data_IF_434928793710
#
_entry.id   IF_434928793710
#
_cell.length_a   1.000
_cell.length_b   1.000
_cell.length_c   1.000
_cell.angle_alpha   90.00
_cell.angle_beta   90.00
_cell.angle_gamma   90.00
#
_symmetry.space_group_name_H-M   'P 1'
#
loop_
_entity.id
_entity.type
_entity.pdbx_description
1 polymer ?
#
# COMPACT_ATOMS: atom_id res chain seq x y z
N UNK A 1 -28.27 5.58 -5.58
CA UNK A 1 -27.29 5.29 -6.74
C UNK A 1 -25.53 5.56 -6.08
N UNK A 2 -26.02 6.85 -5.03
CA UNK A 2 -25.09 7.18 -4.24
C UNK A 2 -24.74 6.95 -2.96
N UNK A 3 -25.73 6.25 -2.27
CA UNK A 3 -25.75 5.34 -1.17
C UNK A 3 -24.46 4.24 -1.20
N UNK A 4 -24.75 3.20 -2.33
CA UNK A 4 -23.88 2.13 -2.29
C UNK A 4 -22.69 2.59 -2.80
N UNK A 5 -22.21 3.41 -3.65
CA UNK A 5 -20.92 3.43 -3.91
C UNK A 5 -20.13 4.55 -2.36
N UNK A 6 -20.77 5.43 -1.54
CA UNK A 6 -20.61 5.60 -0.40
C UNK A 6 -19.98 4.35 0.56
N UNK A 7 -21.06 3.31 0.76
CA UNK A 7 -21.12 2.14 1.51
C UNK A 7 -19.68 1.23 0.77
N UNK A 8 -19.71 1.44 -0.47
CA UNK A 8 -18.51 0.41 -1.04
C UNK A 8 -17.19 1.03 -0.91
N UNK A 9 -17.12 2.31 -0.48
CA UNK A 9 -15.84 3.60 -0.63
C UNK A 9 -15.75 3.41 0.78
N UNK A 10 -16.29 3.35 2.11
CA UNK A 10 -16.14 2.88 2.90
C UNK A 10 -15.83 1.74 3.91
N UNK A 11 -16.43 0.83 3.01
CA UNK A 11 -15.86 -0.83 3.48
C UNK A 11 -14.42 -1.22 2.69
N UNK A 12 -13.86 -0.83 1.88
CA UNK A 12 -12.84 -0.68 0.93
C UNK A 12 -11.64 -0.07 1.74
N UNK A 13 -12.04 1.14 2.35
CA UNK A 13 -11.46 1.85 3.35
C UNK A 13 -10.92 1.67 4.22
N UNK A 14 -12.49 0.82 5.21
CA UNK A 14 -11.60 -0.05 6.35
C UNK A 14 -11.11 -1.08 6.34
N UNK A 15 -11.19 -2.19 5.09
CA UNK A 15 -10.22 -3.06 4.73
C UNK A 15 -8.76 -2.50 4.56
N UNK A 16 -8.85 -1.69 4.01
CA UNK A 16 -7.23 -0.99 3.85
C UNK A 16 -6.72 -0.38 4.92
N UNK A 17 -7.48 0.25 6.07
CA UNK A 17 -6.75 -0.11 7.26
C UNK A 17 -6.50 -1.05 8.18
N UNK A 18 -7.16 -2.60 8.04
CA UNK A 18 -7.14 -3.65 8.38
C UNK A 18 -6.17 -3.82 7.96
N UNK A 19 -5.29 -3.83 6.50
CA UNK A 19 -4.28 -4.41 5.98
C UNK A 19 -3.25 -3.65 6.66
N UNK A 20 -3.51 -2.54 6.54
CA UNK A 20 -2.03 -1.27 7.09
C UNK A 20 -1.67 -1.96 8.56
N UNK A 21 -3.34 -1.94 9.42
CA UNK A 21 -2.21 -2.64 11.55
C UNK A 21 -1.37 -3.89 10.69
N UNK A 22 -2.57 -4.79 9.88
CA UNK A 22 -1.48 -6.21 10.11
C UNK A 22 -0.47 -5.50 9.12
N UNK A 23 -0.07 -5.03 7.93
CA UNK A 23 1.79 -4.82 7.94
C UNK A 23 2.39 -4.19 8.67
N UNK A 24 1.69 -3.00 9.80
CA UNK A 24 2.80 -2.48 10.72
C UNK A 24 2.98 -3.62 11.94
N UNK A 25 1.82 -4.32 12.23
CA UNK A 25 1.98 -5.59 13.22
C UNK A 25 2.74 -6.20 12.54
N UNK A 26 2.89 -7.21 11.56
CA UNK A 26 4.32 -8.07 11.18
C UNK A 26 5.51 -7.27 10.70
N UNK A 27 5.78 -5.99 10.28
CA UNK A 27 6.66 -5.49 10.63
C UNK A 27 7.70 -5.38 12.07
N UNK A 28 6.44 -4.64 12.75
CA UNK A 28 7.33 -5.11 14.14
C UNK A 28 7.46 -6.15 14.85
N UNK A 29 7.21 -7.34 14.65
CA UNK A 29 7.40 -8.24 15.01
C UNK A 29 8.66 -8.94 14.40
N UNK A 30 9.01 -8.47 12.89
CA UNK A 30 10.05 -8.65 12.08
C UNK A 30 11.17 -7.90 12.40
N UNK A 31 10.68 -6.62 13.51
CA UNK A 31 12.04 -5.64 13.59
C UNK A 31 12.47 -6.03 14.55
N UNK A 32 11.32 -6.67 15.87
CA UNK A 32 12.11 -7.43 17.00
C UNK A 32 12.81 -8.72 16.67
N UNK A 33 12.04 -9.57 15.54
CA UNK A 33 13.15 -11.12 15.52
C UNK A 33 14.54 -10.43 15.31
N UNK A 34 14.61 -9.18 14.11
CA UNK A 34 15.78 -8.62 13.51
C UNK A 34 16.96 -8.05 15.09
N UNK A 35 16.08 -7.14 15.96
CA UNK A 35 16.84 -6.94 17.19
C UNK A 35 17.36 -8.43 18.11
N UNK A 36 16.42 -9.33 18.08
CA UNK A 36 16.68 -10.58 18.84
C UNK A 36 17.87 -11.68 18.25
N UNK A 37 17.88 -11.46 16.71
CA UNK A 37 19.52 -11.58 16.37
C UNK A 37 20.28 -11.25 16.48
N UNK A 38 20.71 -9.75 16.47
CA UNK A 38 21.65 -9.03 16.55
C UNK A 38 22.12 -9.12 18.08
N UNK A 39 21.32 -9.19 19.04
CA UNK A 39 21.62 -9.45 19.76
C UNK A 39 22.53 -10.53 20.32
N UNK A 40 21.64 -11.63 19.61
CA UNK A 40 22.20 -13.15 20.00
C UNK A 40 24.10 -12.92 19.05
N UNK A 41 23.95 -12.41 17.92
CA UNK A 41 24.80 -12.31 17.18
C UNK A 41 26.27 -11.84 17.60
N UNK A 42 25.66 -10.35 18.31
CA UNK A 42 26.74 -9.63 19.29
C UNK A 42 26.78 -10.36 20.55
N UNK A 43 26.25 -11.08 21.25
CA UNK A 43 26.50 -11.81 22.65
C UNK A 43 27.03 -13.15 22.13
N UNK A 44 27.37 -13.80 20.57
CA UNK A 44 27.99 -15.20 20.61
C UNK A 44 29.96 -14.80 20.03
N UNK A 45 29.60 -13.48 19.32
CA UNK A 45 31.36 -12.47 19.37
C UNK A 45 32.10 -13.36 20.22
N UNK A 46 32.00 -13.06 21.28
CA UNK A 46 33.11 -13.41 21.89
C UNK A 46 33.53 -15.08 22.37
N UNK A 47 32.36 -15.89 21.74
CA UNK A 47 32.52 -17.45 21.62
C UNK A 47 33.10 -17.73 20.53
N UNK A 48 32.83 -16.99 19.46
CA UNK A 48 33.48 -17.02 18.17
C UNK A 48 35.13 -16.46 18.33
N UNK A 49 35.53 -15.59 18.91
CA UNK A 49 36.34 -14.63 19.44
C UNK A 49 37.21 -16.05 19.71
N UNK A 50 36.87 -16.46 20.89
CA UNK A 50 38.04 -17.75 21.73
C UNK A 50 37.94 -18.74 21.28
N UNK A 51 36.97 -19.11 20.64
CA UNK A 51 37.33 -20.71 19.33
C UNK A 51 38.32 -20.25 18.14
N UNK A 52 38.28 -18.98 17.52
CA UNK A 52 39.35 -18.59 16.65
C UNK A 52 40.85 -18.59 17.33
N UNK A 53 40.85 -18.18 18.35
CA UNK A 53 42.13 -17.95 18.86
C UNK A 53 42.63 -19.66 19.71
N UNK A 54 41.66 -20.45 19.90
CA UNK A 54 41.80 -21.88 19.82
C UNK A 54 42.37 -22.77 18.49
N UNK A 55 41.68 -22.18 17.59
CA UNK A 55 42.22 -22.93 16.18
C UNK A 55 43.21 -22.46 15.78
N UNK A 56 43.94 -21.26 16.31
CA UNK A 56 45.15 -20.72 15.76
C UNK A 56 45.91 -21.07 17.23
N UNK A 57 45.76 -21.98 18.14
CA UNK A 57 46.67 -23.15 18.78
C UNK A 57 47.31 -24.24 18.05
N UNK A 58 45.94 -24.94 17.39
CA UNK A 58 46.25 -26.41 16.74
C UNK A 58 45.54 -26.76 17.62
N UNK A 59 44.96 -26.79 18.66
CA UNK A 59 44.11 -27.48 19.71
C UNK A 59 42.74 -28.56 19.42
N UNK A 60 42.74 -28.76 18.09
CA UNK A 60 41.54 -29.37 17.01
C UNK A 60 41.32 -30.41 17.11
N UNK A 61 40.65 -31.39 17.49
CA UNK A 61 39.47 -32.34 17.14
C UNK A 61 38.29 -31.81 17.77
N UNK A 62 37.36 -32.14 16.45
CA UNK A 62 35.41 -31.51 16.91
C UNK A 62 35.42 -30.37 17.01
N UNK A 63 36.29 -29.40 17.16
CA UNK A 63 35.73 -28.03 16.92
C UNK A 63 35.85 -27.35 15.24
N UNK A 64 36.63 -28.45 14.15
CA UNK A 64 36.63 -28.02 12.88
C UNK A 64 35.16 -28.28 12.55
N UNK A 65 34.16 -28.83 12.95
CA UNK A 65 32.83 -29.29 12.61
C UNK A 65 31.94 -28.11 12.94
N UNK A 66 32.40 -27.36 14.50
CA UNK A 66 31.58 -26.27 14.81
C UNK A 66 31.99 -25.20 13.50
N UNK A 67 33.25 -24.48 13.94
CA UNK A 67 34.00 -23.38 12.89
C UNK A 67 33.19 -24.06 11.23
N UNK A 68 32.83 -25.03 11.11
CA UNK A 68 32.34 -24.70 9.71
C UNK A 68 30.42 -25.17 9.88
N UNK A 69 29.92 -25.28 10.95
CA UNK A 69 28.69 -24.91 11.41
C UNK A 69 28.56 -23.69 11.26
N UNK A 70 29.38 -22.90 12.41
CA UNK A 70 29.37 -21.19 12.36
C UNK A 70 29.58 -20.38 10.81
N UNK A 71 30.37 -20.83 10.56
CA UNK A 71 30.40 -20.35 8.98
C UNK A 71 28.95 -20.61 8.24
N UNK A 72 28.62 -21.90 8.15
CA UNK A 72 27.20 -21.95 7.80
C UNK A 72 26.46 -21.02 7.88
N UNK A 73 25.90 -20.29 9.40
CA UNK A 73 25.12 -19.72 9.75
C UNK A 73 25.14 -18.33 9.50
N UNK A 74 26.79 -17.94 9.51
CA UNK A 74 26.90 -16.22 9.16
C UNK A 74 26.41 -16.32 7.63
N UNK A 75 26.94 -17.39 6.82
CA UNK A 75 26.89 -17.32 5.51
C UNK A 75 25.35 -17.44 4.90
N UNK A 76 24.46 -17.85 6.31
CA UNK A 76 23.12 -18.13 5.51
C UNK A 76 22.44 -16.54 6.37
N UNK A 77 22.80 -16.25 7.03
CA UNK A 77 21.97 -15.24 7.65
C UNK A 77 21.80 -13.98 7.16
N UNK A 78 22.60 -13.45 6.17
CA UNK A 78 21.83 -12.52 4.81
C UNK A 78 21.03 -12.77 4.38
N UNK A 79 20.79 -14.22 3.98
CA UNK A 79 19.42 -14.35 3.60
C UNK A 79 18.22 -14.92 4.11
N UNK A 80 18.74 -15.37 5.55
CA UNK A 80 17.31 -15.21 6.40
C UNK A 80 16.97 -13.92 6.48
N UNK A 81 17.75 -12.91 7.03
CA UNK A 81 17.55 -11.47 6.89
C UNK A 81 16.57 -10.80 5.94
N UNK A 82 17.17 -11.38 4.89
CA UNK A 82 16.62 -10.70 3.52
C UNK A 82 15.06 -11.34 3.34
N UNK A 83 14.92 -13.20 3.62
CA UNK A 83 14.01 -13.77 3.62
C UNK A 83 12.89 -12.97 4.58
N UNK A 84 13.18 -13.14 6.01
CA UNK A 84 12.44 -12.82 6.50
C UNK A 84 12.02 -11.25 6.50
N UNK A 85 12.87 -9.93 6.06
CA UNK A 85 12.47 -9.01 6.04
C UNK A 85 12.05 -8.43 5.01
N UNK A 86 11.93 -8.59 3.32
CA UNK A 86 11.75 -8.66 2.44
C UNK A 86 10.63 -9.13 1.53
N UNK A 87 11.10 -10.74 1.61
CA UNK A 87 10.18 -11.68 0.89
C UNK A 87 8.75 -11.80 1.42
N UNK A 88 8.99 -12.19 2.54
CA UNK A 88 8.12 -12.90 3.82
C UNK A 88 6.81 -12.12 4.17
N UNK A 89 7.22 -11.04 4.31
CA UNK A 89 5.86 -9.44 4.65
C UNK A 89 4.99 -9.11 3.57
N UNK A 90 5.74 -9.26 2.09
CA UNK A 90 5.07 -9.27 0.80
C UNK A 90 4.18 -10.45 0.61
N UNK A 91 4.70 -11.89 1.04
CA UNK A 91 4.08 -12.92 0.54
C UNK A 91 2.82 -13.00 1.84
N UNK A 92 3.24 -12.45 3.02
CA UNK A 92 1.97 -12.39 3.91
C UNK A 92 0.96 -11.54 3.27
N UNK A 93 1.37 -10.32 2.91
CA UNK A 93 0.52 -9.35 2.76
C UNK A 93 -0.25 -8.83 1.52
N UNK A 94 0.59 -9.80 0.37
CA UNK A 94 -0.01 -9.69 -1.16
C UNK A 94 -1.58 -10.44 -0.98
N UNK A 95 -2.04 -11.58 -0.16
CA UNK A 95 -3.49 -12.08 -0.71
C UNK A 95 -4.46 -11.48 -0.14
N UNK A 96 -4.22 -10.60 1.24
CA UNK A 96 -5.08 -9.37 1.77
C UNK A 96 -4.92 -8.07 0.69
N UNK A 97 -4.14 -7.77 -0.04
CA UNK A 97 -4.05 -6.56 -0.34
C UNK A 97 -4.40 -7.00 -2.10
N UNK A 98 -3.85 -7.82 -3.28
CA UNK A 98 -4.43 -8.18 -4.11
C UNK A 98 -6.01 -7.88 -4.21
N UNK A 99 -6.77 -8.40 -3.49
CA UNK A 99 -7.96 -8.26 -3.92
C UNK A 99 -8.82 -6.98 -3.99
N UNK A 100 -8.26 -6.27 -2.83
CA UNK A 100 -8.39 -4.96 -2.97
C UNK A 100 -7.76 -3.99 -3.94
N UNK A 101 -6.72 -4.58 -4.42
CA UNK A 101 -5.90 -3.75 -5.56
C UNK A 101 -6.75 -3.93 -6.69
N UNK A 102 -7.32 -5.35 -6.86
CA UNK A 102 -8.11 -6.23 -7.84
C UNK A 102 -9.32 -5.76 -8.31
N UNK A 103 -10.01 -5.26 -7.55
CA UNK A 103 -11.56 -5.04 -6.72
C UNK A 103 -11.56 -3.47 -6.68
N UNK A 104 -10.50 -2.71 -7.24
CA UNK A 104 -10.81 -1.29 -7.56
C UNK A 104 -9.61 -0.66 -8.50
N UNK A 105 -10.41 -1.18 -9.87
CA UNK A 105 -10.11 -1.13 -11.13
C UNK A 105 -9.66 0.47 -11.40
N UNK A 106 -10.30 1.22 -10.95
CA UNK A 106 -10.40 2.89 -11.23
C UNK A 106 -10.54 3.71 -10.58
N UNK A 107 -10.01 3.98 -9.65
CA UNK A 107 -10.34 5.29 -8.82
C UNK A 107 -10.38 6.16 -9.13
N UNK A 108 -11.12 7.14 -8.74
CA UNK A 108 -10.89 8.52 -8.79
C UNK A 108 -9.60 9.38 -8.19
N UNK A 109 -9.16 9.90 -9.42
CA UNK A 109 -7.70 11.15 -8.50
C UNK A 109 -7.80 12.48 -7.96
N UNK A 110 -7.82 12.45 -6.64
CA UNK A 110 -8.32 13.67 -5.78
C UNK A 110 -6.66 14.76 -6.32
N UNK A 111 -7.10 16.41 -6.37
CA UNK A 111 -6.09 16.93 -5.48
C UNK A 111 -6.13 17.79 -4.68
N UNK A 112 -5.72 17.70 -3.66
CA UNK A 112 -6.13 18.67 -2.48
C UNK A 112 -4.67 19.85 -2.74
N UNK A 113 -5.24 20.52 -2.67
CA UNK A 113 -4.34 21.98 -2.81
C UNK A 113 -4.84 22.75 -1.64
N UNK A 114 -3.97 23.39 -1.05
CA UNK A 114 -4.07 24.32 0.42
C UNK A 114 -2.71 25.45 0.44
N UNK A 115 -2.95 26.05 1.80
CA UNK A 115 -2.08 27.15 1.86
C UNK A 115 -0.49 26.52 2.40
N UNK A 116 0.51 26.69 1.84
CA UNK A 116 1.68 26.44 2.03
C UNK A 116 2.28 26.66 3.82
N UNK A 117 2.51 25.46 4.40
CA UNK A 117 3.47 26.43 5.78
C UNK A 117 2.44 27.27 6.73
N UNK A 118 1.22 26.47 6.79
CA UNK A 118 -0.11 27.17 7.60
C UNK A 118 -0.19 25.68 8.70
N UNK A 119 0.69 25.34 9.95
CA UNK A 119 0.32 24.42 10.71
C UNK A 119 -0.60 24.20 11.35
N UNK A 120 -1.41 25.59 11.68
CA UNK A 120 -2.80 25.13 12.52
C UNK A 120 -3.78 24.72 11.37
N UNK A 121 -3.93 25.47 10.03
CA UNK A 121 -5.32 24.74 9.00
C UNK A 121 -4.55 23.46 8.64
N UNK A 122 -3.33 22.69 8.88
CA UNK A 122 -2.74 21.53 8.14
C UNK A 122 -4.15 20.39 8.68
N UNK A 123 -3.87 20.09 10.36
CA UNK A 123 -4.61 19.38 11.23
C UNK A 123 -5.90 19.14 10.73
N UNK A 124 -6.68 20.25 11.17
CA UNK A 124 -8.47 20.34 10.68
C UNK A 124 -8.54 19.27 9.02
N UNK A 125 -7.99 20.32 7.87
CA UNK A 125 -7.58 20.01 6.54
C UNK A 125 -7.36 18.27 6.44
N UNK A 126 -6.00 17.93 6.83
CA UNK A 126 -5.40 16.38 6.87
C UNK A 126 -6.72 15.39 7.28
N UNK A 127 -7.73 15.90 8.75
CA UNK A 127 -8.70 15.20 9.01
C UNK A 127 -10.02 15.02 7.73
N UNK A 128 -10.36 16.16 7.42
CA UNK A 128 -11.16 15.93 6.15
C UNK A 128 -10.12 15.30 5.06
N UNK A 129 -9.38 15.62 4.72
CA UNK A 129 -9.02 15.02 3.70
C UNK A 129 -8.77 12.90 3.79
N UNK A 130 -8.53 12.88 5.19
CA UNK A 130 -8.10 10.95 5.90
C UNK A 130 -10.12 10.99 5.34
N UNK A 131 -10.65 11.72 6.01
CA UNK A 131 -12.32 11.25 6.67
C UNK A 131 -13.03 10.89 5.65
N UNK A 132 -13.48 12.02 4.64
CA UNK A 132 -13.93 12.65 3.65
C UNK A 132 -13.92 12.40 2.28
N UNK A 133 -12.69 12.25 1.95
CA UNK A 133 -11.95 12.21 0.26
C UNK A 133 -11.55 10.93 0.02
N UNK A 134 -10.32 10.36 0.85
CA UNK A 134 -9.74 9.35 0.54
C UNK A 134 -10.64 7.96 0.82
N UNK A 135 -11.54 7.98 1.29
CA UNK A 135 -12.41 6.07 1.09
C UNK A 135 -13.11 6.42 0.00
N UNK A 136 -12.96 7.90 -0.96
CA UNK A 136 -13.68 7.77 -2.67
C UNK A 136 -12.41 7.06 -3.13
N UNK A 137 -10.95 7.67 -3.59
CA UNK A 137 -10.12 7.57 -4.15
C UNK A 137 -8.72 8.14 -3.90
N UNK A 138 -8.06 8.35 -4.83
CA UNK A 138 -6.25 8.65 -4.59
C UNK A 138 -6.18 9.95 -4.41
N UNK A 139 -6.02 10.71 -3.29
CA UNK A 139 -5.78 11.71 -2.75
C UNK A 139 -4.00 12.15 -2.86
N UNK A 140 -3.96 13.11 -3.58
CA UNK A 140 -2.48 13.76 -4.03
C UNK A 140 -2.46 15.20 -3.57
N UNK A 141 -1.72 16.00 -2.83
CA UNK A 141 -1.52 16.84 -2.43
C UNK A 141 -0.03 17.17 -2.80
N UNK A 142 0.57 18.66 -2.60
CA UNK A 142 1.87 19.26 -1.99
C UNK A 142 2.39 18.96 -1.10
N UNK A 143 3.68 18.36 -0.75
CA UNK A 143 4.66 18.33 0.28
C UNK A 143 4.91 19.92 0.39
N UNK A 144 4.78 20.19 2.15
CA UNK A 144 5.58 21.09 2.67
C UNK A 144 6.12 21.23 4.13
N UNK A 145 6.12 22.20 4.88
CA UNK A 145 6.74 21.73 6.44
C UNK A 145 5.58 20.82 6.94
N UNK A 146 4.24 21.21 7.01
CA UNK A 146 3.19 20.70 7.58
C UNK A 146 2.81 18.87 7.00
N UNK A 147 2.92 19.00 5.86
CA UNK A 147 2.76 17.52 4.90
C UNK A 147 3.91 17.31 4.61
N UNK A 148 4.65 16.36 5.33
CA UNK A 148 5.99 16.16 5.07
C UNK A 148 5.70 14.33 4.61
N UNK A 149 6.40 14.03 3.42
CA UNK A 149 6.71 12.65 3.27
C UNK A 149 7.47 12.03 4.18
N UNK A 150 6.84 10.93 4.73
CA UNK A 150 7.08 10.23 5.82
C UNK A 150 8.62 9.90 5.94
N UNK A 151 9.47 9.75 6.44
CA UNK A 151 10.83 9.50 6.22
C UNK A 151 11.26 7.60 6.28
N UNK A 152 10.40 6.85 6.54
CA UNK A 152 10.86 5.74 6.80
C UNK A 152 10.20 5.27 4.88
N UNK A 153 9.75 6.20 3.93
CA UNK A 153 9.31 5.76 3.16
C UNK A 153 10.73 6.16 1.86
N UNK A 154 11.89 7.11 2.72
CA UNK A 154 12.51 7.33 1.80
C UNK A 154 13.69 6.13 2.01
N UNK A 155 13.28 5.40 2.84
CA UNK A 155 14.65 3.88 3.42
C UNK A 155 14.17 2.84 2.38
N UNK A 156 14.90 2.26 1.06
CA UNK A 156 14.26 1.20 0.60
C UNK A 156 14.16 0.24 1.41
N UNK A 157 15.27 -0.03 2.40
CA UNK A 157 15.21 -1.27 3.18
C UNK A 157 14.12 -1.82 3.87
N UNK A 158 13.65 -0.86 4.79
CA UNK A 158 12.14 -0.19 5.41
C UNK A 158 11.08 -0.76 4.24
N UNK A 159 11.00 -0.63 3.62
CA UNK A 159 9.83 -0.71 2.57
C UNK A 159 10.24 -2.12 2.09
N UNK A 160 11.05 -2.86 2.22
CA UNK A 160 11.18 -4.41 1.92
C UNK A 160 11.22 -4.03 -0.13
N UNK A 161 10.78 -5.66 -0.76
CA UNK A 161 10.55 -5.57 -1.98
C UNK A 161 9.28 -4.31 -2.47
N UNK A 162 8.43 -3.91 -1.57
CA UNK A 162 7.49 -2.97 -1.61
C UNK A 162 7.81 -1.74 -2.07
N UNK A 163 9.13 -1.35 -2.38
CA UNK A 163 10.12 -0.25 -2.83
C UNK A 163 10.21 0.07 -4.05
N UNK A 164 9.74 -1.47 -4.30
CA UNK A 164 9.87 -1.59 -6.24
C UNK A 164 8.64 -0.50 -6.62
N UNK A 165 7.81 -1.19 -6.02
CA UNK A 165 6.57 -0.66 -5.91
C UNK A 165 5.92 0.66 -5.31
N UNK A 166 6.77 1.31 -4.55
CA UNK A 166 6.71 2.69 -4.57
C UNK A 166 7.08 3.55 -5.58
N UNK A 167 6.08 4.57 -5.84
CA UNK A 167 6.20 6.04 -6.73
C UNK A 167 6.61 7.31 -6.01
N UNK A 168 6.65 7.10 -4.80
CA UNK A 168 6.89 7.85 -3.87
C UNK A 168 8.21 8.49 -4.21
N UNK A 169 8.71 9.73 -5.10
CA UNK A 169 9.67 10.46 -5.79
C UNK A 169 9.94 10.92 -4.61
N UNK A 170 11.45 11.01 -4.03
CA UNK A 170 11.95 11.62 -2.82
C UNK A 170 11.70 13.21 -2.78
N UNK A 171 11.46 13.82 -4.14
CA UNK A 171 11.35 15.08 -4.32
C UNK A 171 11.77 15.48 -6.27
N UNK A 172 10.78 16.45 -6.77
CA UNK A 172 10.95 16.73 -7.97
C UNK A 172 11.28 18.04 -8.02
N UNK A 173 12.65 18.09 -8.40
CA UNK A 173 14.04 18.57 -8.97
C UNK A 173 14.33 19.38 -10.46
N UNK A 174 13.63 18.37 -11.62
CA UNK A 174 14.19 18.45 -12.89
C UNK A 174 12.74 17.86 -13.76
N UNK A 175 12.72 18.82 -14.56
CA UNK A 175 11.39 18.56 -15.74
C UNK A 175 11.37 17.45 -16.29
N UNK A 176 12.16 17.02 -16.24
CA UNK A 176 12.39 14.86 -16.57
C UNK A 176 11.98 14.23 -15.70
N UNK A 177 11.76 14.63 -14.66
CA UNK A 177 11.07 13.72 -13.51
C UNK A 177 9.15 14.11 -13.75
N UNK A 178 9.20 15.34 -13.79
CA UNK A 178 7.46 15.16 -14.27
C UNK A 178 6.53 14.09 -15.25
N UNK A 179 7.28 13.62 -16.38
CA UNK A 179 7.07 13.01 -17.04
C UNK A 179 6.84 11.19 -16.67
N UNK A 180 7.96 11.55 -15.20
CA UNK A 180 7.59 10.18 -14.57
C UNK A 180 6.65 10.48 -13.54
N UNK A 181 6.40 11.38 -13.21
CA UNK A 181 5.36 10.86 -11.91
C UNK A 181 3.60 11.04 -12.86
N UNK A 182 3.60 12.11 -14.03
CA UNK A 182 2.99 11.62 -14.78
C UNK A 182 2.40 10.53 -14.93
N UNK A 183 3.56 9.88 -15.55
CA UNK A 183 3.35 7.82 -15.63
C UNK A 183 3.03 7.36 -14.56
N UNK A 184 3.18 7.20 -13.14
CA UNK A 184 3.17 6.94 -11.82
C UNK A 184 2.00 7.11 -11.31
N UNK A 185 1.31 8.27 -11.86
CA UNK A 185 -0.16 8.99 -11.32
C UNK A 185 -1.10 7.75 -12.20
N UNK A 186 -1.03 7.53 -13.53
CA UNK A 186 -1.64 6.91 -14.86
C UNK A 186 -1.37 5.44 -14.33
N UNK A 187 -0.19 4.70 -13.68
CA UNK A 187 -0.64 3.27 -13.42
C UNK A 187 -1.25 2.98 -12.58
N UNK A 188 -2.69 2.39 -12.69
CA UNK A 188 -3.70 2.60 -11.61
C UNK A 188 -3.71 1.02 -10.51
N UNK A 189 -2.89 -0.03 -11.24
CA UNK A 189 -2.41 -1.08 -10.42
C UNK A 189 -1.35 -0.57 -9.13
N UNK A 190 -0.12 0.51 -9.51
CA UNK A 190 1.12 1.03 -8.68
C UNK A 190 0.60 2.00 -7.60
N UNK A 191 -0.55 2.95 -8.30
CA UNK A 191 -1.47 3.32 -7.23
C UNK A 191 -2.18 2.81 -6.11
N UNK A 192 -3.54 2.00 -6.43
CA UNK A 192 -3.86 1.16 -5.96
C UNK A 192 -2.76 0.35 -4.12
N UNK A 193 -1.58 -0.06 -5.13
CA UNK A 193 -0.30 -0.89 -4.24
C UNK A 193 -0.08 -0.05 -2.94
N UNK A 194 0.12 1.45 -3.37
CA UNK A 194 0.94 2.69 -3.16
C UNK A 194 -0.44 2.94 -1.98
N UNK A 195 -1.54 3.19 -2.15
CA UNK A 195 -2.66 3.65 -1.51
C UNK A 195 -2.89 2.43 0.06
N UNK A 196 -2.85 1.14 -0.44
CA UNK A 196 -3.11 0.10 0.60
C UNK A 196 -2.46 0.01 1.62
N UNK A 197 -1.03 0.73 1.08
CA UNK A 197 -0.14 0.42 2.19
C UNK A 197 0.66 2.37 2.98
N UNK A 198 -0.68 3.12 2.07
CA UNK A 198 -0.35 4.47 3.00
C UNK A 198 -1.41 4.33 4.67
N UNK A 199 -0.65 4.36 5.40
CA UNK A 199 -0.96 5.10 6.30
C UNK A 199 -2.01 6.02 6.91
N UNK A 200 -1.67 7.46 5.92
CA UNK A 200 -2.63 8.71 5.84
C UNK A 200 -3.23 8.93 4.52
N UNK A 201 -3.37 7.32 3.62
CA UNK A 201 -4.45 7.54 2.54
C UNK A 201 -4.14 9.01 1.88
N UNK A 202 -3.13 9.97 1.55
CA UNK A 202 -2.73 11.41 1.28
C UNK A 202 -1.31 10.95 0.91
N UNK A 203 -1.16 10.84 -0.23
CA UNK A 203 0.50 11.06 -1.03
C UNK A 203 0.64 12.39 -1.88
N UNK A 204 1.48 12.99 -0.66
CA UNK A 204 2.24 14.35 -0.56
C UNK A 204 3.25 14.04 -1.81
N UNK A 205 2.92 14.82 -2.37
CA UNK A 205 4.75 14.68 -4.18
C UNK A 205 5.73 16.18 -3.43
N UNK A 206 6.42 15.97 -2.90
CA UNK A 206 7.76 16.82 -2.66
C UNK A 206 8.50 17.57 -3.97
N UNK A 207 8.06 18.77 -3.96
CA UNK A 207 8.57 19.51 -5.41
C UNK A 207 9.66 20.34 -4.66
N UNK A 208 10.49 21.03 -5.86
CA UNK A 208 11.72 22.54 -5.46
C UNK A 208 10.27 23.46 -6.02
N UNK A 209 10.81 24.76 -5.68
CA UNK A 209 10.35 25.98 -5.69
C UNK A 209 10.26 26.44 -7.17
N UNK A 210 11.19 25.90 -8.11
CA UNK A 210 10.86 26.21 -9.01
C UNK A 210 10.07 25.30 -10.20
N UNK A 211 9.72 23.69 -9.58
CA UNK A 211 9.38 23.00 -10.67
C UNK A 211 7.32 22.84 -9.78
N UNK A 212 6.81 23.43 -8.94
CA UNK A 212 6.10 22.97 -8.20
C UNK A 212 4.68 23.33 -8.84
N UNK A 213 4.67 24.70 -9.77
CA UNK A 213 3.43 24.78 -10.83
C UNK A 213 3.75 23.73 -11.69
N UNK A 214 4.39 23.57 -12.30
CA UNK A 214 4.47 22.05 -13.17
C UNK A 214 4.00 21.19 -12.73
N UNK A 215 4.34 20.65 -11.40
CA UNK A 215 3.85 19.47 -10.83
C UNK A 215 2.31 19.73 -10.61
N UNK A 216 2.01 20.91 -9.97
CA UNK A 216 0.47 21.23 -9.83
C UNK A 216 -0.58 20.87 -11.17
N UNK A 217 0.32 21.21 -12.18
CA UNK A 217 -0.55 21.29 -13.63
C UNK A 217 -0.21 20.19 -14.09
N UNK A 218 0.65 19.38 -13.43
CA UNK A 218 0.55 17.80 -13.97
C UNK A 218 -0.85 17.44 -13.42
N UNK A 219 -0.87 17.69 -11.98
CA UNK A 219 -2.04 16.88 -11.42
C UNK A 219 -3.31 17.38 -11.60
N UNK A 220 -3.14 18.64 -11.74
CA UNK A 220 -4.55 19.48 -11.99
C UNK A 220 -4.98 18.66 -13.71
N UNK A 221 -4.58 18.69 -14.41
CA UNK A 221 -4.91 17.48 -16.03
C UNK A 221 -5.30 16.07 -15.51
N UNK A 222 -4.79 15.41 -14.36
CA UNK A 222 -4.65 14.15 -14.07
C UNK A 222 -5.98 13.27 -12.86
N UNK A 223 -6.87 14.44 -12.24
CA UNK A 223 -7.45 14.66 -11.45
C UNK A 223 -8.91 14.63 -11.29
N UNK A 224 -9.64 13.74 -11.23
CA UNK A 224 -11.08 13.69 -11.08
C UNK A 224 -12.32 14.69 -10.52
N UNK A 225 -11.09 15.41 -9.14
CA UNK A 225 -11.94 16.86 -8.63
C UNK A 225 -10.53 16.93 -7.67
N UNK A 226 -10.59 18.42 -7.83
CA UNK A 226 -9.75 19.58 -7.26
C UNK A 226 -10.21 19.86 -6.09
N UNK A 227 -9.86 19.81 -5.17
CA UNK A 227 -10.13 20.40 -3.77
C UNK A 227 -9.20 21.61 -3.21
N UNK A 228 -9.56 22.60 -2.89
CA UNK A 228 -8.87 23.62 -2.86
C UNK A 228 -9.12 24.53 -1.42
N UNK A 229 -8.38 24.85 -0.17
CA UNK A 229 -8.46 25.29 0.93
C UNK A 229 -8.40 26.88 0.34
N UNK A 230 -9.14 27.76 0.53
CA UNK A 230 -9.56 29.02 0.52
C UNK A 230 -9.39 29.84 1.90
N UNK A 231 -9.59 29.12 2.69
CA UNK A 231 -9.31 30.23 4.37
C UNK A 231 -7.81 31.16 4.46
N UNK A 232 -7.07 31.32 3.16
CA UNK A 232 -6.10 31.77 3.15
C UNK A 232 -6.26 32.22 1.62
N UNK A 233 -6.41 33.07 0.97
CA UNK A 233 -6.04 33.15 -0.34
C UNK A 233 -4.79 34.18 -0.19
N UNK A 234 -4.01 33.37 -0.29
CA UNK A 234 -2.64 34.13 -0.93
C UNK A 234 -2.16 33.92 -2.48
N UNK A 235 -1.58 35.05 -3.03
CA UNK A 235 -1.01 34.80 -4.30
C UNK A 235 -1.02 33.19 -4.92
N UNK A 236 -0.30 32.58 -4.32
CA UNK A 236 0.17 31.01 -4.72
C UNK A 236 -1.56 30.29 -4.91
N UNK A 237 -2.44 30.39 -3.64
CA UNK A 237 -4.10 30.12 -3.96
C UNK A 237 -4.62 30.16 -5.16
N UNK A 238 -4.02 32.06 -5.56
CA UNK A 238 -5.06 32.42 -6.36
C UNK A 238 -4.34 31.77 -8.17
N UNK A 239 -2.84 31.86 -7.97
CA UNK A 239 -2.44 30.99 -8.63
C UNK A 239 -2.95 29.60 -9.43
N UNK A 240 -3.25 28.74 -8.26
CA UNK A 240 -3.68 27.75 -8.38
C UNK A 240 -5.18 27.35 -8.72
N UNK A 241 -6.21 28.80 -8.68
CA UNK A 241 -7.14 28.60 -8.94
C UNK A 241 -7.22 29.15 -11.08
N UNK A 242 -6.98 30.23 -10.42
CA UNK A 242 -6.36 30.75 -12.16
C UNK A 242 -5.94 29.72 -13.10
N UNK A 243 -4.83 28.78 -12.64
CA UNK A 243 -4.12 28.10 -13.70
C UNK A 243 -5.36 27.00 -13.81
N UNK A 244 -6.27 26.35 -13.07
CA UNK A 244 -7.12 25.11 -13.27
C UNK A 244 -8.23 26.22 -14.10
N UNK A 245 -8.42 27.20 -14.26
CA UNK A 245 -9.89 27.73 -15.10
C UNK A 245 -9.05 27.71 -16.57
N UNK A 246 -7.39 28.35 -16.50
CA UNK A 246 -6.79 28.06 -17.99
C UNK A 246 -6.75 26.69 -18.62
N UNK A 247 -6.70 25.70 -18.12
CA UNK A 247 -6.66 24.52 -18.05
C UNK A 247 -8.29 23.87 -18.46
N UNK A 248 -9.28 25.13 -18.11
CA UNK A 248 -10.35 24.06 -18.01
C UNK A 248 -11.63 23.26 -17.08
N UNK A 249 -10.08 22.76 -16.40
CA UNK A 249 -10.70 22.02 -15.17
C UNK A 249 -11.22 22.74 -13.75
N UNK A 250 -12.18 23.87 -13.95
CA UNK A 250 -12.60 24.68 -13.03
C UNK A 250 -14.01 24.02 -12.21
N UNK A 251 -14.46 23.61 -13.16
CA UNK A 251 -15.59 22.52 -13.37
C UNK A 251 -15.18 21.27 -11.90
N UNK A 252 -14.53 20.83 -12.13
CA UNK A 252 -14.10 20.03 -11.08
C UNK A 252 -13.84 20.64 -9.46
N UNK A 253 -13.39 21.57 -9.64
CA UNK A 253 -12.88 22.67 -8.36
C UNK A 253 -14.06 22.30 -7.02
N UNK A 254 -13.95 21.85 -5.72
CA UNK A 254 -14.66 22.22 -4.35
C UNK A 254 -13.63 22.92 -3.80
N UNK A 255 -14.67 23.95 -2.90
CA UNK A 255 -13.84 25.10 -2.14
C UNK A 255 -13.94 24.36 -0.71
N UNK A 256 -13.23 24.28 0.15
CA UNK A 256 -13.03 24.23 1.31
C UNK A 256 -12.78 25.78 2.10
N UNK A 257 -13.59 26.40 3.31
CA UNK A 257 -13.02 27.48 3.89
C UNK A 257 -13.47 27.08 5.62
N UNK A 258 -12.30 27.58 6.33
CA UNK A 258 -12.66 27.26 7.77
C UNK A 258 -13.31 28.01 8.02
N UNK A 259 -14.39 27.70 9.14
CA UNK A 259 -15.43 28.41 9.78
C UNK A 259 -14.89 29.79 10.46
N UNK A 260 -13.72 29.36 11.01
CA UNK A 260 -12.90 30.74 11.72
C UNK A 260 -12.62 31.70 11.23
N UNK A 261 -12.66 31.42 9.40
CA UNK A 261 -11.92 32.74 8.50
C UNK A 261 -13.15 32.76 6.91
N UNK A 262 -14.30 32.33 7.31
CA UNK A 262 -15.24 32.25 6.48
C UNK A 262 -15.95 33.93 6.06
N UNK A 263 -15.62 34.66 6.82
CA UNK A 263 -16.39 35.78 6.67
C UNK A 263 -15.69 36.94 5.30
N UNK A 264 -14.52 36.83 5.64
CA UNK A 264 -13.11 37.50 5.02
C UNK A 264 -12.88 36.80 3.59
N UNK A 265 -12.71 35.29 3.84
CA UNK A 265 -12.19 34.60 2.04
C UNK A 265 -13.43 34.17 1.21
N UNK A 266 -14.72 34.04 2.03
CA UNK A 266 -16.02 34.22 0.98
C UNK A 266 -16.39 35.14 0.25
N UNK A 267 -16.52 36.65 0.66
CA UNK A 267 -16.28 37.62 -0.01
C UNK A 267 -15.84 37.72 -1.01
N UNK A 268 -14.21 37.25 -0.97
CA UNK A 268 -13.21 37.66 -2.27
C UNK A 268 -13.68 36.89 -3.19
N UNK A 269 -13.69 35.36 -2.85
CA UNK A 269 -14.30 33.98 -3.61
C UNK A 269 -15.44 34.31 -4.72
N UNK A 270 -16.28 35.01 -3.67
CA UNK A 270 -17.77 35.22 -4.31
C UNK A 270 -17.54 36.41 -5.26
N UNK A 271 -16.50 37.19 -5.50
CA UNK A 271 -16.49 38.41 -6.40
C UNK A 271 -15.51 37.33 -7.32
N UNK A 272 -14.57 36.04 -7.46
CA UNK A 272 -14.40 35.80 -8.10
C UNK A 272 -14.85 34.75 -9.09
N UNK A 273 -15.70 33.77 -8.74
CA UNK A 273 -16.65 32.66 -9.04
C UNK A 273 -17.55 33.24 -9.45
N UNK A 274 -18.60 33.97 -8.76
CA UNK A 274 -19.80 34.32 -8.75
C UNK A 274 -20.67 33.55 -7.46
N UNK A 275 -21.72 34.28 -7.17
CA UNK A 275 -22.51 33.95 -5.93
C UNK A 275 -23.42 32.55 -6.16
N UNK A 276 -23.69 32.44 -7.02
CA UNK A 276 -23.90 30.69 -7.50
C UNK A 276 -22.78 29.80 -7.80
N UNK A 277 -21.84 29.85 -8.12
CA UNK A 277 -20.64 28.81 -8.13
C UNK A 277 -19.90 28.59 -6.66
N UNK A 278 -19.96 29.92 -5.93
CA UNK A 278 -19.13 30.25 -4.65
C UNK A 278 -20.28 29.17 -3.67
N UNK A 279 -22.05 29.37 -4.02
CA UNK A 279 -22.78 28.72 -3.06
C UNK A 279 -22.93 27.02 -3.30
N UNK A 280 -22.54 27.14 -4.55
CA UNK A 280 -23.13 25.28 -4.72
C UNK A 280 -21.83 24.78 -4.30
N UNK A 281 -20.00 25.06 -4.74
CA UNK A 281 -19.07 24.53 -4.22
C UNK A 281 -18.05 24.71 -3.34
N UNK A 282 -18.17 25.93 -2.54
CA UNK A 282 -17.88 25.84 -1.24
C UNK A 282 -18.25 25.33 0.16
N UNK A 283 -17.50 24.55 0.83
CA UNK A 283 -17.69 23.59 2.42
C UNK A 283 -17.01 24.32 2.91
N UNK A 284 -17.37 24.60 4.17
CA UNK A 284 -17.22 24.51 5.64
C UNK A 284 -16.50 23.66 6.57
N UNK A 285 -15.34 23.66 7.29
CA UNK A 285 -14.72 22.92 7.83
C UNK A 285 -14.25 23.82 9.44
N UNK A 286 -14.87 22.36 10.13
CA UNK A 286 -14.01 23.18 11.59
C UNK A 286 -12.87 22.08 12.22
N UNK A 287 -12.02 22.53 13.48
CA UNK A 287 -11.90 22.08 14.07
C UNK A 287 -11.75 20.05 14.26
N UNK A 288 -13.18 19.39 13.85
CA UNK A 288 -13.94 18.78 14.04
C UNK A 288 -13.90 18.49 12.78
N UNK A 289 -13.93 18.65 11.34
CA UNK A 289 -14.28 17.96 10.44
C UNK A 289 -15.21 18.62 9.24
N UNK A 290 -15.79 18.90 8.78
CA UNK A 290 -16.47 19.14 7.39
C UNK A 290 -17.82 19.72 8.46
N UNK A 291 -18.21 20.93 8.26
CA UNK A 291 -19.84 20.69 9.08
C UNK A 291 -21.09 20.22 8.33
N UNK A 292 -21.15 20.76 7.07
CA UNK A 292 -21.88 19.62 5.52
C UNK A 292 -21.25 18.63 5.23
N UNK A 293 -20.80 17.20 5.96
CA UNK A 293 -20.21 16.15 5.67
C UNK A 293 -21.39 15.58 4.39
N UNK A 294 -22.36 15.45 4.69
CA UNK A 294 -23.21 14.95 3.53
C UNK A 294 -23.34 15.53 2.26
N UNK A 295 -23.48 17.03 2.36
CA UNK A 295 -23.54 17.45 1.08
C UNK A 295 -22.19 17.62 0.38
N UNK A 296 -21.22 17.93 1.02
CA UNK A 296 -20.16 17.99 0.67
C UNK A 296 -19.44 16.19 -0.32
N UNK A 297 -20.10 15.26 0.51
CA UNK A 297 -20.29 13.86 -0.20
C UNK A 297 -20.83 13.76 -1.24
N UNK A 298 -21.72 14.44 -1.44
CA UNK A 298 -22.84 14.64 -2.16
C UNK A 298 -22.30 15.43 -3.56
N UNK A 299 -21.41 16.03 -3.82
CA UNK A 299 -20.97 16.82 -4.76
C UNK A 299 -19.50 16.02 -5.02
N UNK A 300 -18.95 15.73 -3.69
CA UNK A 300 -17.57 15.07 -4.61
C UNK A 300 -18.41 13.39 -5.09
N UNK A 301 -18.96 12.99 -4.97
CA UNK A 301 -19.64 11.54 -6.09
C UNK A 301 -20.08 12.01 -7.15
N UNK A 302 -20.75 13.59 -7.22
CA UNK A 302 -21.35 14.34 -8.68
C UNK A 302 -20.35 14.40 -9.51
N UNK A 303 -19.15 15.36 -8.90
CA UNK A 303 -17.74 15.64 -9.95
C UNK A 303 -17.07 14.22 -10.29
N UNK A 304 -17.22 13.36 -9.68
CA UNK A 304 -16.45 11.93 -9.75
C UNK A 304 -17.34 11.02 -11.03
N UNK A 305 -18.91 11.17 -10.86
CA UNK A 305 -19.49 10.22 -11.58
C UNK A 305 -19.60 11.54 -12.92
N UNK A 306 -19.63 12.30 -12.97
CA UNK A 306 -19.60 13.26 -13.90
C UNK A 306 -18.45 12.86 -15.16
N UNK A 307 -17.60 13.25 -14.46
CA UNK A 307 -16.07 12.78 -15.09
C UNK A 307 -16.00 11.34 -15.43
N UNK A 308 -16.35 10.65 -15.07
CA UNK A 308 -16.43 8.82 -15.45
C UNK A 308 -17.36 8.64 -16.58
N UNK A 309 -18.39 9.28 -16.27
CA UNK A 309 -19.22 9.62 -17.77
C UNK A 309 -19.15 9.98 -18.74
N UNK A 310 -18.26 11.02 -18.56
CA UNK A 310 -17.33 11.87 -19.66
C UNK A 310 -16.38 10.56 -20.13
N UNK A 311 -15.71 10.02 -19.38
CA UNK A 311 -14.21 8.95 -20.04
C UNK A 311 -14.91 8.08 -19.99
N UNK A 312 -15.95 7.27 -20.01
CA UNK A 312 -16.59 6.34 -20.30
C UNK A 312 -17.47 5.79 -22.13
N UNK A 313 -16.56 6.77 -22.83
CA UNK A 313 -17.05 6.64 -24.31
C UNK A 313 -15.46 6.63 -24.84
N UNK A 314 -14.39 6.24 -23.74
CA UNK A 314 -13.64 5.26 -23.89
C UNK A 314 -14.05 3.92 -23.53
N UNK A 315 -13.51 3.15 -24.05
CA UNK A 315 -13.56 1.73 -24.12
C UNK A 315 -13.48 1.16 -22.90
N UNK A 316 -14.24 1.20 -21.40
CA UNK A 316 -13.89 0.80 -20.46
C UNK A 316 -12.85 -0.34 -20.26
N UNK A 317 -11.60 -0.84 -19.57
CA UNK A 317 -11.20 -1.58 -19.47
C UNK A 317 -11.65 -2.76 -18.04
N UNK A 318 -12.29 -3.63 -18.54
CA UNK A 318 -12.58 -5.11 -17.75
C UNK A 318 -13.61 -4.39 -16.62
N UNK A 319 -14.92 -4.64 -16.21
CA UNK A 319 -15.59 -4.39 -14.66
C UNK A 319 -14.75 -6.14 -14.28
N UNK A 320 -14.33 -6.24 -13.37
CA UNK A 320 -14.50 -7.26 -12.77
C UNK A 320 -15.74 -8.02 -13.00
N UNK A 321 -15.07 -9.18 -13.37
CA UNK A 321 -16.14 -10.51 -13.80
C UNK A 321 -16.26 -10.71 -12.30
N UNK A 322 -17.25 -11.78 -11.85
CA UNK A 322 -17.85 -12.03 -10.47
C UNK A 322 -16.73 -13.57 -10.12
N UNK A 323 -16.15 -14.00 -11.54
CA UNK A 323 -14.94 -15.07 -11.59
C UNK A 323 -13.96 -14.51 -11.26
N UNK A 324 -13.31 -12.89 -10.94
CA UNK A 324 -12.34 -11.97 -10.63
C UNK A 324 -12.84 -12.27 -9.33
N UNK A 325 -13.50 -11.59 -8.51
CA UNK A 325 -13.97 -11.59 -7.27
C UNK A 325 -13.52 -13.13 -6.26
N UNK A 326 -14.57 -14.11 -6.98
CA UNK A 326 -14.33 -15.49 -6.73
C UNK A 326 -12.70 -15.89 -6.27
N UNK A 327 -12.15 -15.83 -7.73
CA UNK A 327 -10.40 -16.32 -8.09
C UNK A 327 -9.81 -15.66 -6.97
N UNK A 328 -10.19 -14.33 -6.77
CA UNK A 328 -9.20 -13.79 -5.42
C UNK A 328 -9.21 -14.28 -4.63
N UNK A 329 -10.79 -14.01 -3.76
CA UNK A 329 -11.49 -14.69 -2.35
C UNK A 329 -10.60 -16.58 -2.31
N UNK A 330 -10.80 -17.40 -3.46
CA UNK A 330 -10.54 -18.63 -3.95
C UNK A 330 -8.74 -18.41 -3.40
N UNK A 331 -7.94 -17.58 -3.81
CA UNK A 331 -6.63 -17.33 -3.62
C UNK A 331 -6.27 -16.97 -2.15
N UNK A 332 -7.07 -15.80 -1.64
CA UNK A 332 -7.03 -15.73 0.09
C UNK A 332 -6.83 -17.40 1.12
N UNK A 333 -8.30 -17.71 0.27
CA UNK A 333 -8.36 -18.94 1.34
C UNK A 333 -7.77 -19.93 0.82
N UNK A 334 -7.25 -19.96 -0.22
CA UNK A 334 -6.13 -21.39 -0.66
C UNK A 334 -4.66 -20.80 0.16
N UNK A 335 -4.25 -19.43 0.77
CA UNK A 335 -3.44 -19.35 1.22
C UNK A 335 -2.96 -19.38 2.89
N UNK A 336 -3.97 -19.68 3.62
CA UNK A 336 -4.17 -19.74 5.07
C UNK A 336 -3.51 -21.29 5.25
N UNK A 337 -4.08 -22.01 4.60
CA UNK A 337 -3.32 -23.55 5.08
C UNK A 337 -1.75 -23.85 4.74
N UNK A 338 -1.41 -23.00 3.34
CA UNK A 338 -0.09 -22.81 3.09
C UNK A 338 1.18 -22.17 3.78
N UNK A 339 0.23 -21.13 4.49
CA UNK A 339 0.90 -20.18 5.52
C UNK A 339 1.11 -20.65 7.28
N UNK A 340 -0.04 -21.51 7.12
CA UNK A 340 0.09 -22.62 8.30
C UNK A 340 0.91 -24.18 8.00
N UNK A 341 1.16 -24.43 6.77
CA UNK A 341 2.74 -25.10 6.89
C UNK A 341 4.29 -24.83 6.94
N UNK A 342 3.81 -24.10 6.35
CA UNK A 342 5.37 -22.93 6.21
C UNK A 342 5.17 -22.72 8.03
N UNK A 343 4.58 -22.46 8.80
CA UNK A 343 4.85 -21.68 9.96
C UNK A 343 4.28 -22.75 11.20
N UNK A 344 4.51 -24.05 11.15
CA UNK A 344 3.40 -24.76 12.27
C UNK A 344 4.25 -23.98 13.99
N UNK A 345 4.70 -23.49 14.03
CA UNK A 345 5.03 -22.59 15.00
C UNK A 345 3.84 -21.82 16.03
N UNK A 346 3.74 -20.89 14.70
CA UNK A 346 2.76 -19.80 14.60
C UNK A 346 1.55 -20.63 15.10
N UNK A 347 0.97 -21.08 14.53
CA UNK A 347 -0.48 -22.01 15.00
C UNK A 347 -1.10 -22.60 16.13
N UNK A 348 0.74 -23.56 16.68
CA UNK A 348 0.35 -24.13 17.33
C UNK A 348 0.00 -25.39 16.57
N UNK A 349 0.38 -25.71 15.64
CA UNK A 349 0.11 -26.59 14.96
C UNK A 349 1.54 -27.61 15.27
N UNK A 350 1.12 -29.14 14.97
CA UNK A 350 2.11 -30.35 16.07
C UNK A 350 3.19 -30.38 14.86
N UNK A 351 4.46 -29.83 15.70
CA UNK A 351 6.13 -30.10 15.08
C UNK A 351 5.76 -31.48 14.32
N UNK A 352 6.11 -31.65 13.14
CA UNK A 352 6.22 -33.17 12.30
C UNK A 352 7.87 -33.22 12.38
N UNK A 353 7.59 -34.28 13.20
CA UNK A 353 9.46 -35.08 13.71
C UNK A 353 9.15 -36.37 12.90
N UNK A 354 9.85 -36.00 11.04
CA UNK A 354 9.93 -37.50 10.54
C UNK A 354 10.67 -38.58 11.22
N UNK A 355 11.74 -38.11 12.54
CA UNK A 355 12.37 -39.12 13.24
C UNK A 355 11.61 -39.86 14.31
N UNK A 356 10.75 -39.41 14.85
CA UNK A 356 9.81 -39.95 15.62
C UNK A 356 8.75 -41.06 15.69
N UNK A 357 8.69 -41.11 14.30
CA UNK A 357 7.36 -41.85 13.94
C UNK A 357 8.48 -43.35 13.47
N UNK A 358 8.71 -44.17 14.68
CA UNK A 358 8.76 -45.42 14.78
C UNK A 358 8.44 -46.72 13.80
N UNK A 359 7.65 -46.08 12.73
CA UNK A 359 6.78 -46.68 11.69
C UNK A 359 7.92 -46.71 10.06
N UNK A 360 9.13 -46.80 10.51
CA UNK A 360 9.86 -46.51 8.71
C UNK A 360 9.77 -48.41 7.98
N UNK A 361 8.51 -48.36 7.21
CA UNK A 361 8.50 -48.82 5.98
C UNK A 361 8.31 -50.20 6.00
N UNK A 362 6.71 -50.57 5.72
CA UNK A 362 6.65 -50.90 4.17
C UNK A 362 5.31 -50.23 3.59
N UNK A 363 5.44 -49.74 2.42
CA UNK A 363 3.89 -49.23 2.00
C UNK A 363 3.68 -48.06 2.13
N UNK A 364 4.59 -47.14 0.95
CA UNK A 364 3.99 -46.08 0.09
C UNK A 364 2.77 -45.22 0.51
N UNK A 365 1.85 -46.27 0.62
CA UNK A 365 0.33 -45.78 0.86
C UNK A 365 0.28 -44.89 2.13
N UNK A 366 1.05 -45.10 3.16
CA UNK A 366 0.43 -44.52 4.08
C UNK A 366 1.33 -43.31 4.81
N UNK A 367 2.43 -43.01 4.26
CA UNK A 367 2.96 -41.68 4.37
C UNK A 367 2.83 -40.56 4.05
N UNK A 368 1.84 -40.06 3.23
CA UNK A 368 1.10 -39.40 3.33
C UNK A 368 0.00 -38.69 4.12
N UNK A 369 0.19 -38.14 5.30
CA UNK A 369 -0.63 -37.10 5.60
C UNK A 369 -1.87 -36.27 5.13
N UNK A 370 -2.55 -36.99 5.37
CA UNK A 370 -3.69 -36.36 5.02
C UNK A 370 -4.02 -35.01 4.56
N UNK A 371 -3.45 -34.06 6.00
CA UNK A 371 -3.80 -32.95 6.03
C UNK A 371 -2.61 -32.34 5.14
N UNK A 372 -1.63 -32.43 4.89
CA UNK A 372 -0.59 -32.22 3.88
C UNK A 372 -1.04 -32.42 2.58
N UNK A 373 -1.88 -33.55 2.36
CA UNK A 373 -2.32 -33.94 0.76
C UNK A 373 -3.53 -33.09 1.13
N UNK A 374 -4.38 -33.04 1.48
CA UNK A 374 -5.16 -31.93 1.55
C UNK A 374 -5.15 -30.08 1.01
N UNK A 375 -4.15 -29.90 2.00
CA UNK A 375 -3.79 -28.43 1.82
C UNK A 375 -2.96 -28.15 0.25
N UNK A 376 -2.46 -29.42 0.05
CA UNK A 376 -1.65 -29.32 -1.80
C UNK A 376 -3.09 -29.26 -2.29
N UNK A 377 -3.82 -30.09 -2.40
CA UNK A 377 -4.80 -30.43 -3.47
C UNK A 377 -5.40 -29.40 -3.18
N UNK A 378 -5.78 -28.24 -2.03
CA UNK A 378 -6.72 -27.02 -2.12
C UNK A 378 -5.80 -26.23 -2.66
N UNK A 379 -4.21 -25.94 -2.52
CA UNK A 379 -3.17 -25.53 -2.98
C UNK A 379 -3.39 -25.12 -4.62
N UNK A 380 -3.29 -26.36 -5.01
CA UNK A 380 -3.12 -27.21 -6.48
C UNK A 380 -4.72 -26.75 -7.18
N UNK A 381 -6.19 -27.00 -6.70
CA UNK A 381 -7.54 -26.39 -6.77
C UNK A 381 -7.65 -24.94 -7.05
N UNK A 382 -6.50 -23.91 -6.21
CA UNK A 382 -6.68 -22.65 -6.12
C UNK A 382 -5.98 -22.46 -7.32
N UNK A 383 -4.73 -22.72 -7.30
CA UNK A 383 -3.96 -22.85 -8.58
C UNK A 383 -4.49 -22.69 -9.96
N UNK A 384 -5.60 -23.77 -10.06
CA UNK A 384 -6.02 -24.36 -11.50
C UNK A 384 -7.54 -22.97 -11.76
N UNK A 385 -7.81 -22.84 -10.71
CA UNK A 385 -9.02 -21.48 -10.82
C UNK A 385 -8.29 -20.14 -11.20
N UNK A 386 -7.46 -19.88 -10.65
CA UNK A 386 -6.20 -18.87 -10.91
C UNK A 386 -6.09 -18.85 -12.19
N UNK A 387 -5.53 -19.98 -12.89
CA UNK A 387 -4.64 -20.46 -14.17
C UNK A 387 -6.02 -19.94 -15.28
N UNK A 388 -7.10 -20.80 -14.94
CA UNK A 388 -8.68 -20.00 -15.91
C UNK A 388 -8.74 -18.64 -15.80
N UNK A 389 -8.63 -18.00 -14.85
CA UNK A 389 -9.02 -16.75 -14.76
C UNK A 389 -7.96 -15.61 -14.91
N UNK A 390 -6.44 -15.93 -15.14
CA UNK A 390 -5.37 -15.42 -15.72
C UNK A 390 -5.19 -15.56 -17.12
N UNK A 391 -5.68 -16.14 -17.75
CA UNK A 391 -6.61 -15.97 -19.33
C UNK A 391 -6.88 -14.80 -19.67
N UNK A 392 -7.64 -14.22 -18.91
CA UNK A 392 -8.19 -12.67 -19.44
C UNK A 392 -8.24 -11.22 -18.50
N UNK A 393 -7.17 -11.60 -17.42
CA UNK A 393 -6.96 -10.41 -16.91
C UNK A 393 -5.58 -10.69 -16.72
N UNK A 394 -4.90 -9.07 -16.67
CA UNK A 394 -2.82 -9.44 -16.48
C UNK A 394 -2.53 -9.07 -15.01
N UNK A 395 -3.78 -8.60 -14.10
CA UNK A 395 -3.78 -9.77 -12.56
C UNK A 395 -4.01 -10.48 -11.89
N UNK A 396 -4.44 -11.26 -13.05
CA UNK A 396 -4.58 -12.85 -12.71
C UNK A 396 -3.29 -13.75 -13.05
N UNK A 397 -2.88 -12.91 -13.90
CA UNK A 397 -1.39 -13.66 -13.95
C UNK A 397 -0.53 -13.46 -13.04
N UNK A 398 -0.85 -12.05 -12.35
CA UNK A 398 0.11 -11.90 -11.15
C UNK A 398 -0.03 -13.25 -10.01
N UNK A 399 -1.21 -12.88 -9.60
CA UNK A 399 -1.77 -13.69 -8.50
C UNK A 399 -1.31 -15.39 -8.50
N UNK A 400 -1.38 -15.67 -10.24
CA UNK A 400 -1.14 -17.07 -10.44
C UNK A 400 0.59 -17.43 -10.52
N UNK A 401 1.20 -16.18 -10.48
CA UNK A 401 2.78 -16.79 -10.09
C UNK A 401 3.17 -16.89 -8.89
N UNK A 402 2.26 -16.03 -7.85
CA UNK A 402 2.77 -15.99 -6.48
C UNK A 402 2.00 -17.46 -6.03
N UNK A 403 0.76 -18.02 -6.82
CA UNK A 403 0.57 -19.10 -6.17
C UNK A 403 1.62 -20.30 -6.55
N UNK A 404 1.96 -19.96 -7.94
CA UNK A 404 2.96 -21.00 -8.40
C UNK A 404 4.14 -21.02 -7.36
N UNK A 405 4.67 -19.75 -6.69
CA UNK A 405 5.64 -19.65 -6.25
C UNK A 405 5.40 -20.52 -4.74
N UNK A 406 4.21 -19.71 -4.32
CA UNK A 406 3.94 -20.88 -2.80
C UNK A 406 3.67 -22.25 -2.85
N UNK A 407 3.33 -22.86 -4.08
CA UNK A 407 3.32 -23.88 -4.30
C UNK A 407 4.65 -25.18 -4.15
N UNK A 408 5.66 -23.92 -5.07
CA UNK A 408 6.42 -24.70 -5.45
C UNK A 408 8.03 -24.77 -4.03
N UNK A 409 7.45 -23.87 -3.18
CA UNK A 409 7.90 -23.73 -1.37
C UNK A 409 7.34 -24.36 -0.42
N UNK A 410 6.09 -25.19 -0.71
CA UNK A 410 5.60 -25.90 0.33
C UNK A 410 6.54 -27.31 0.66
N UNK A 411 6.99 -27.77 -0.31
CA UNK A 411 7.60 -28.85 -0.20
C UNK A 411 8.49 -28.38 0.67
N UNK A 412 9.26 -27.41 0.80
CA UNK A 412 10.82 -27.21 1.84
C UNK A 412 10.71 -26.98 2.59
N UNK A 413 9.04 -26.35 3.04
CA UNK A 413 8.94 -26.33 4.62
C UNK A 413 8.42 -27.53 5.14
N UNK A 414 8.24 -28.75 4.50
CA UNK A 414 8.39 -30.23 4.70
C UNK A 414 9.35 -31.10 4.97
N UNK A 415 10.61 -30.58 4.30
CA UNK A 415 11.73 -31.38 4.34
C UNK A 415 12.46 -31.02 6.34
N UNK A 416 12.61 -31.43 6.68
CA UNK A 416 13.18 -31.45 7.80
C UNK A 416 14.93 -31.00 7.90
N UNK A 417 15.44 -29.90 8.07
CA UNK A 417 16.35 -29.65 8.11
C UNK A 417 17.47 -29.64 9.54
#
# INVERSE_FOLDING_TARGET
MSSHLVRTAQLRFAGARVITVVVVAIGALFLGMLVYILVGLVMSLPDIWNMHLAHQRGELGLADSFSYTMGLVILWLPVYIYGGLYVLPVILTLPVSAPIVALWQAPPRFLFLRPFNRGLLSRPLKRVARREVAPFGHLYTLSDADIKVSWYIRIPILLGQLALFSFRMRRIRDQKQIPRLARAVDRTWLRNINWCMSIGKIFPVASSDDHWRRVVDCLLTRSSAVIIDVSDLRENVMWEIDRAKSLGVETQILYLISSDRADASQAALTQTLGAEACASRLFRYTKDGLADRSRFRAALVEKVVGEATAENGRPRTHEPDRLDIAATVAFVLGLIPVLGLAFPNILGLPRWNPWEHSAYWPGIARVVNTEALTIMAFGLSTWVLLFLAARRAHTMRFLLIIQTLLLLSAPIGMLDW
#
